data_IF_298837524746
#
_entry.id   IF_298837524746
#
_cell.length_a   1.000
_cell.length_b   1.000
_cell.length_c   1.000
_cell.angle_alpha   90.00
_cell.angle_beta   90.00
_cell.angle_gamma   90.00
#
_symmetry.space_group_name_H-M   'P 1'
#
loop_
_entity.id
_entity.type
_entity.pdbx_description
1 polymer ?
#
# COMPACT_ATOMS: atom_id res chain seq x y z
N UNK A 1 10.09 -5.49 -25.21
CA UNK A 1 9.55 -5.95 -23.97
C UNK A 1 10.08 -7.01 -24.04
N UNK A 2 10.37 -7.54 -23.02
CA UNK A 2 10.70 -9.19 -22.44
C UNK A 2 9.20 -10.02 -22.10
N UNK A 3 8.91 -10.57 -22.31
CA UNK A 3 7.56 -11.05 -22.02
C UNK A 3 7.64 -11.81 -20.27
N UNK A 4 7.34 -11.13 -19.28
CA UNK A 4 7.79 -12.27 -18.19
C UNK A 4 6.91 -13.32 -18.15
N UNK A 5 7.55 -14.35 -17.75
CA UNK A 5 6.94 -15.74 -17.38
C UNK A 5 6.04 -15.80 -16.03
N UNK A 6 4.76 -15.50 -16.79
CA UNK A 6 3.76 -16.18 -15.19
C UNK A 6 4.00 -16.83 -14.30
N UNK A 7 3.68 -16.77 -12.93
CA UNK A 7 4.21 -18.07 -12.17
C UNK A 7 3.64 -19.45 -12.03
N UNK A 8 2.61 -19.60 -13.07
CA UNK A 8 1.59 -20.50 -13.40
C UNK A 8 2.11 -21.46 -14.43
N UNK A 9 3.55 -21.26 -15.04
CA UNK A 9 3.96 -21.32 -16.06
C UNK A 9 5.70 -21.47 -15.40
N UNK A 10 5.95 -21.12 -14.36
CA UNK A 10 7.13 -21.22 -14.22
C UNK A 10 7.20 -22.29 -13.38
N UNK A 11 6.21 -22.62 -12.49
CA UNK A 11 5.90 -24.01 -11.28
C UNK A 11 5.80 -25.04 -12.53
N UNK A 12 5.33 -24.77 -13.68
CA UNK A 12 5.06 -25.96 -14.68
C UNK A 12 6.22 -26.87 -15.03
N UNK A 13 7.27 -25.60 -14.93
CA UNK A 13 8.60 -26.50 -15.41
C UNK A 13 9.27 -26.72 -14.60
N UNK A 14 9.41 -26.00 -13.41
CA UNK A 14 10.10 -26.55 -11.61
C UNK A 14 9.64 -27.72 -11.39
N UNK A 15 8.81 -28.03 -12.10
CA UNK A 15 7.80 -29.32 -11.41
C UNK A 15 8.29 -30.79 -11.78
N UNK A 16 8.84 -30.57 -13.68
CA UNK A 16 9.48 -31.44 -14.42
C UNK A 16 10.78 -31.52 -13.87
N UNK A 17 11.73 -31.09 -12.97
CA UNK A 17 12.66 -31.92 -12.99
C UNK A 17 13.40 -32.33 -11.49
N UNK A 18 12.61 -32.15 -10.27
CA UNK A 18 12.81 -33.25 -9.22
C UNK A 18 12.38 -34.54 -8.91
N UNK A 19 11.83 -35.18 -10.03
CA UNK A 19 11.88 -36.74 -10.20
C UNK A 19 13.07 -37.64 -10.96
N UNK A 20 14.09 -37.33 -10.98
CA UNK A 20 14.69 -38.03 -11.60
C UNK A 20 16.60 -38.24 -10.25
N UNK A 21 16.34 -37.99 -9.04
CA UNK A 21 17.45 -38.56 -8.07
C UNK A 21 17.27 -38.81 -6.64
N UNK A 22 16.56 -39.92 -6.50
CA UNK A 22 15.97 -40.47 -5.61
C UNK A 22 16.52 -42.20 -5.25
N UNK A 23 16.90 -42.63 -5.94
CA UNK A 23 17.34 -44.06 -5.56
C UNK A 23 18.50 -44.80 -5.15
N UNK A 24 19.09 -44.36 -4.12
CA UNK A 24 20.16 -45.32 -3.60
C UNK A 24 20.48 -45.13 -2.45
N UNK A 25 20.07 -45.68 -0.88
CA UNK A 25 20.77 -46.07 0.13
C UNK A 25 20.25 -47.04 1.18
N UNK A 26 19.89 -48.28 1.02
CA UNK A 26 19.48 -49.16 1.88
C UNK A 26 20.33 -49.38 2.66
N UNK A 27 20.95 -49.81 3.73
CA UNK A 27 21.35 -50.84 4.68
C UNK A 27 21.86 -50.34 6.16
N UNK A 28 21.04 -51.50 6.99
CA UNK A 28 22.22 -51.81 8.11
C UNK A 28 22.12 -51.48 9.57
N UNK A 29 20.89 -51.95 10.08
CA UNK A 29 21.18 -53.11 11.59
C UNK A 29 21.89 -52.62 12.61
N UNK A 30 20.70 -52.14 13.58
CA UNK A 30 21.08 -53.10 15.20
C UNK A 30 20.87 -52.28 16.38
N UNK A 31 19.70 -52.87 17.03
CA UNK A 31 19.90 -52.78 18.39
C UNK A 31 20.42 -52.04 19.33
N UNK A 32 19.70 -51.46 20.14
CA UNK A 32 19.01 -51.98 21.73
C UNK A 32 18.46 -51.02 22.51
N UNK A 33 17.76 -51.62 23.28
CA UNK A 33 16.64 -51.27 24.41
C UNK A 33 17.32 -50.58 25.31
N UNK A 34 16.47 -49.17 25.94
CA UNK A 34 16.26 -48.99 27.22
C UNK A 34 15.06 -48.09 27.52
N UNK A 35 13.81 -48.57 28.44
CA UNK A 35 12.85 -48.31 29.04
C UNK A 35 12.88 -47.01 29.83
N UNK A 36 11.96 -46.20 29.56
CA UNK A 36 12.58 -45.17 30.68
C UNK A 36 10.67 -44.90 30.19
N UNK A 37 9.84 -44.95 31.68
CA UNK A 37 8.53 -44.39 31.57
C UNK A 37 8.55 -42.73 32.29
N UNK A 38 8.77 -42.16 31.24
CA UNK A 38 8.23 -40.43 31.62
C UNK A 38 6.40 -40.39 31.14
N UNK A 39 5.86 -39.99 31.94
CA UNK A 39 4.93 -39.39 31.90
C UNK A 39 5.01 -38.06 30.82
N UNK A 40 4.16 -38.05 29.90
CA UNK A 40 3.93 -37.01 29.09
C UNK A 40 2.68 -36.22 29.21
N UNK A 41 2.57 -35.40 30.23
CA UNK A 41 1.08 -34.50 29.52
C UNK A 41 1.54 -33.79 28.54
N UNK A 42 0.37 -34.67 27.67
CA UNK A 42 -0.17 -34.19 26.57
C UNK A 42 -0.11 -32.81 26.42
N UNK A 43 0.52 -31.59 26.20
CA UNK A 43 -0.19 -30.15 25.48
C UNK A 43 -0.65 -30.53 24.30
N UNK A 44 -1.57 -30.69 23.97
CA UNK A 44 -2.30 -30.36 23.00
C UNK A 44 -1.71 -29.13 22.20
N UNK A 45 -0.65 -30.04 20.87
CA UNK A 45 0.26 -29.66 19.91
C UNK A 45 -1.31 -28.71 19.46
N UNK A 46 -1.06 -27.39 19.21
CA UNK A 46 -1.91 -26.87 18.28
C UNK A 46 -1.84 -27.29 16.63
N UNK A 47 -2.31 -27.17 16.06
CA UNK A 47 -2.51 -28.02 14.83
C UNK A 47 -1.35 -27.05 14.15
N UNK A 48 -0.66 -27.80 13.10
CA UNK A 48 0.57 -26.98 12.60
C UNK A 48 0.32 -26.52 11.27
N UNK A 49 0.19 -24.82 11.58
CA UNK A 49 -0.28 -23.65 10.57
C UNK A 49 0.26 -24.29 9.22
N UNK A 50 -0.65 -24.26 7.91
CA UNK A 50 -0.29 -24.69 6.58
C UNK A 50 -0.10 -23.39 5.95
N UNK A 51 0.96 -23.31 6.01
CA UNK A 51 1.43 -22.18 5.58
C UNK A 51 2.31 -20.51 5.99
N UNK A 52 2.44 -19.75 5.24
CA UNK A 52 3.23 -18.64 5.91
C UNK A 52 2.80 -17.62 5.13
N UNK A 53 3.09 -16.05 5.78
CA UNK A 53 2.66 -14.84 5.00
C UNK A 53 3.82 -13.99 4.83
N UNK A 54 4.37 -13.59 3.83
CA UNK A 54 5.32 -12.60 3.52
C UNK A 54 4.83 -11.09 2.71
N UNK A 55 5.09 -10.24 3.95
CA UNK A 55 4.05 -8.58 3.23
C UNK A 55 5.10 -7.96 3.11
N UNK A 56 5.26 -7.51 1.77
CA UNK A 56 5.80 -6.44 1.67
C UNK A 56 5.40 -5.13 1.60
N UNK A 57 5.32 -4.41 2.80
CA UNK A 57 4.82 -3.05 3.35
C UNK A 57 5.47 -2.20 1.99
N UNK A 58 4.68 -1.41 1.88
CA UNK A 58 4.98 -0.36 1.59
C UNK A 58 5.08 1.52 2.11
N UNK A 59 4.84 1.13 3.40
CA UNK A 59 4.22 2.44 4.42
C UNK A 59 5.87 2.31 4.98
N UNK A 60 6.86 3.07 5.19
CA UNK A 60 8.27 2.71 6.00
C UNK A 60 7.44 3.44 7.47
N UNK A 61 6.97 4.20 7.26
CA UNK A 61 6.27 4.99 8.64
C UNK A 61 5.52 4.31 9.47
N UNK A 62 5.45 3.11 9.24
CA UNK A 62 4.30 2.20 9.75
C UNK A 62 4.71 0.69 9.95
N UNK A 63 5.85 0.67 9.60
CA UNK A 63 7.22 -0.75 9.66
C UNK A 63 6.80 -1.52 11.08
N UNK A 64 7.28 -0.41 12.60
CA UNK A 64 7.35 -0.81 13.91
C UNK A 64 5.64 -1.61 13.66
N UNK A 65 4.82 -0.98 13.38
CA UNK A 65 3.35 -1.45 13.48
C UNK A 65 2.84 -2.83 12.80
N UNK A 66 3.43 -2.41 11.67
CA UNK A 66 3.58 -4.11 11.42
C UNK A 66 4.38 -5.28 11.71
N UNK A 67 5.52 -5.42 12.67
CA UNK A 67 6.06 -5.52 12.93
C UNK A 67 6.02 -6.57 14.35
N UNK A 68 4.61 -5.71 14.73
CA UNK A 68 4.12 -5.73 15.94
C UNK A 68 2.94 -6.73 15.72
N UNK A 69 1.86 -6.34 14.94
CA UNK A 69 0.93 -7.00 14.50
C UNK A 69 1.20 -8.34 14.27
N UNK A 70 2.19 -8.27 12.74
CA UNK A 70 2.86 -9.93 12.42
C UNK A 70 3.14 -10.77 13.90
N UNK A 71 4.12 -10.17 14.75
CA UNK A 71 4.45 -10.65 15.88
C UNK A 71 2.90 -11.53 16.75
N UNK A 72 2.48 -10.67 17.12
CA UNK A 72 1.33 -10.72 17.85
C UNK A 72 -0.12 -11.87 16.92
N UNK A 73 0.04 -11.52 15.78
CA UNK A 73 -0.99 -12.73 14.44
C UNK A 73 0.13 -14.13 14.54
N UNK A 74 0.88 -14.33 14.38
CA UNK A 74 1.92 -15.14 14.89
C UNK A 74 1.73 -15.96 16.54
N UNK A 75 1.95 -15.25 16.83
CA UNK A 75 1.70 -16.05 18.54
C UNK A 75 0.20 -16.26 18.87
N UNK A 76 -0.54 -15.72 18.17
CA UNK A 76 -2.40 -16.45 18.31
C UNK A 76 -2.95 -17.41 17.56
N UNK A 77 -1.89 -17.32 16.28
CA UNK A 77 -2.39 -18.52 15.17
C UNK A 77 -1.57 -19.65 14.55
N UNK A 78 -0.08 -19.75 15.31
CA UNK A 78 0.74 -20.21 14.88
C UNK A 78 1.31 -20.06 13.19
N UNK A 79 0.21 -19.08 12.89
CA UNK A 79 1.24 -18.59 11.19
C UNK A 79 2.44 -17.65 10.87
N UNK A 80 3.46 -18.11 10.56
CA UNK A 80 4.50 -16.96 10.29
C UNK A 80 4.63 -16.23 9.70
N UNK A 81 4.61 -15.02 9.79
CA UNK A 81 4.24 -13.49 9.41
C UNK A 81 5.52 -13.37 8.97
N UNK A 82 6.42 -12.92 8.30
CA UNK A 82 7.41 -11.83 8.37
C UNK A 82 7.18 -10.53 6.98
N UNK A 83 7.42 -9.21 7.20
CA UNK A 83 7.16 -7.70 6.76
C UNK A 83 8.66 -7.44 6.49
N UNK A 84 8.73 -7.28 5.38
CA UNK A 84 9.46 -6.86 4.65
C UNK A 84 9.21 -5.19 4.06
N UNK A 85 9.99 -4.34 4.73
CA UNK A 85 9.21 -2.81 4.37
C UNK A 85 10.08 -2.02 3.48
N UNK A 86 9.64 -1.59 2.35
CA UNK A 86 10.56 -0.96 1.31
C UNK A 86 10.75 0.12 1.68
N UNK A 87 11.87 0.86 1.30
CA UNK A 87 12.66 2.11 1.63
C UNK A 87 11.88 3.16 0.82
N UNK A 88 11.21 4.26 1.03
CA UNK A 88 10.80 5.53 0.46
C UNK A 88 11.22 5.67 -0.95
N UNK A 89 10.02 5.90 -1.92
CA UNK A 89 10.40 5.69 -3.35
C UNK A 89 10.84 4.68 -3.66
N UNK A 90 11.12 3.33 -3.41
CA UNK A 90 11.52 2.38 -3.33
C UNK A 90 10.68 1.09 -3.83
N UNK A 91 9.38 1.47 -3.80
CA UNK A 91 8.17 0.05 -3.25
C UNK A 91 8.37 -0.66 -4.74
N UNK A 92 8.19 0.14 -5.77
CA UNK A 92 7.92 -0.75 -7.31
C UNK A 92 8.98 -1.92 -7.19
N UNK A 93 10.35 -1.16 -7.39
CA UNK A 93 11.87 -1.50 -7.18
C UNK A 93 12.02 -2.51 -6.58
N UNK A 94 12.01 -2.64 -5.32
CA UNK A 94 11.61 -3.57 -4.59
C UNK A 94 10.78 -4.64 -4.39
N UNK A 95 9.38 -4.63 -5.17
CA UNK A 95 8.42 -5.51 -5.32
C UNK A 95 9.08 -6.19 -6.79
N UNK A 96 9.50 -5.37 -7.38
CA UNK A 96 10.19 -6.57 -8.77
C UNK A 96 11.20 -7.54 -8.74
N UNK A 97 12.54 -7.09 -7.62
CA UNK A 97 12.80 -7.99 -6.97
C UNK A 97 12.29 -9.01 -6.05
N UNK A 98 12.04 -8.75 -4.99
CA UNK A 98 10.92 -9.64 -4.26
C UNK A 98 9.80 -10.45 -5.13
N UNK A 99 9.45 -10.22 -5.84
CA UNK A 99 8.79 -11.15 -6.89
C UNK A 99 9.33 -12.15 -7.78
N UNK A 100 10.71 -12.05 -8.17
CA UNK A 100 11.27 -12.87 -8.87
C UNK A 100 12.19 -13.73 -7.96
N UNK A 101 12.20 -13.64 -7.08
CA UNK A 101 12.56 -14.66 -6.01
C UNK A 101 11.44 -16.31 -5.76
N UNK A 102 12.17 -16.79 -5.32
CA UNK A 102 11.70 -18.66 -4.73
C UNK A 102 10.63 -18.31 -4.11
N UNK A 103 10.68 -17.46 -3.20
CA UNK A 103 10.15 -16.91 -1.39
C UNK A 103 9.82 -15.40 -1.87
N UNK A 104 8.28 -15.39 -2.52
CA UNK A 104 8.35 -14.06 -3.00
C UNK A 104 7.23 -13.09 -1.87
N UNK A 105 6.69 -12.63 -2.06
CA UNK A 105 5.69 -11.73 -0.99
C UNK A 105 4.34 -12.64 -1.64
N UNK A 106 3.64 -12.57 -0.27
CA UNK A 106 2.30 -13.47 -0.30
C UNK A 106 0.97 -12.24 -0.36
N UNK A 107 1.48 -11.38 0.30
CA UNK A 107 0.77 -10.03 0.28
C UNK A 107 1.50 -8.95 0.04
N UNK A 108 1.73 -7.99 -0.84
CA UNK A 108 1.87 -7.24 -1.41
C UNK A 108 1.37 -6.19 -1.79
N UNK A 109 1.24 -4.62 -1.71
CA UNK A 109 0.41 -3.29 -2.46
C UNK A 109 0.43 -2.83 -3.98
N UNK A 110 -0.78 -2.90 -4.71
CA UNK A 110 -1.01 -2.92 -5.80
C UNK A 110 -1.32 -0.87 -6.02
N UNK A 111 -0.55 0.20 -6.54
CA UNK A 111 -0.93 1.28 -6.52
C UNK A 111 -2.22 1.30 -7.44
N UNK A 112 -3.60 1.01 -7.42
CA UNK A 112 -4.51 1.69 -8.36
C UNK A 112 -4.51 1.11 -9.43
N UNK A 113 -5.40 1.58 -10.24
CA UNK A 113 -5.38 0.53 -11.67
C UNK A 113 -4.41 0.94 -12.56
N UNK A 114 -3.31 1.70 -12.90
CA UNK A 114 -2.57 1.60 -13.12
C UNK A 114 -1.06 0.93 -12.21
N UNK A 115 -1.25 0.41 -11.20
CA UNK A 115 -0.36 -0.84 -10.67
C UNK A 115 -0.75 -2.26 -10.99
N UNK A 116 -2.47 -2.27 -11.22
CA UNK A 116 -2.56 -3.29 -11.26
C UNK A 116 -1.99 -3.86 -13.06
N UNK A 117 -2.38 -3.00 -13.61
CA UNK A 117 -2.16 -3.42 -15.40
C UNK A 117 -0.44 -3.58 -15.33
N UNK A 118 -0.06 -3.50 -14.29
CA UNK A 118 1.58 -4.10 -14.15
C UNK A 118 1.81 -5.60 -13.13
N UNK A 119 0.43 -5.45 -12.58
CA UNK A 119 0.75 -6.75 -11.43
C UNK A 119 -0.30 -8.10 -11.34
N UNK A 120 -1.39 -7.20 -12.09
CA UNK A 120 -2.78 -8.26 -12.22
C UNK A 120 -2.66 -9.94 -12.27
N UNK A 121 -1.31 -10.31 -12.98
CA UNK A 121 -0.92 -11.78 -12.96
C UNK A 121 -0.29 -12.38 -11.87
N UNK A 122 0.01 -11.48 -11.04
CA UNK A 122 0.53 -11.89 -9.96
C UNK A 122 -0.76 -11.70 -8.66
N UNK A 123 -2.03 -11.05 -9.13
CA UNK A 123 -3.18 -11.53 -8.03
C UNK A 123 -3.97 -12.56 -7.98
N UNK A 124 -4.31 -12.43 -6.33
CA UNK A 124 -5.41 -14.06 -6.54
C UNK A 124 -6.64 -13.31 -6.99
N UNK A 125 -7.50 -13.97 -7.43
CA UNK A 125 -9.29 -13.61 -7.33
C UNK A 125 -9.74 -14.12 -6.10
N UNK A 126 -9.89 -12.83 -5.44
CA UNK A 126 -10.83 -12.72 -3.84
C UNK A 126 -12.28 -12.88 -4.43
N UNK A 127 -12.76 -13.33 -5.49
CA UNK A 127 -14.28 -13.21 -5.48
C UNK A 127 -15.19 -14.31 -4.76
N UNK A 128 -15.74 -14.36 -3.75
CA UNK A 128 -16.80 -14.97 -3.07
C UNK A 128 -15.71 -15.04 -1.85
N UNK A 129 -14.82 -14.56 -1.77
CA UNK A 129 -13.76 -14.40 -0.22
C UNK A 129 -14.81 -13.52 0.96
N UNK A 130 -14.49 -13.73 2.30
CA UNK A 130 -14.99 -13.37 3.10
C UNK A 130 -14.76 -12.00 3.45
N UNK A 131 -13.35 -11.85 3.07
CA UNK A 131 -12.72 -10.13 3.63
C UNK A 131 -13.27 -9.30 2.38
N UNK A 132 -14.32 -9.74 1.36
CA UNK A 132 -15.15 -8.60 0.67
C UNK A 132 -16.34 -8.56 1.63
N UNK A 133 -16.72 -9.08 2.32
CA UNK A 133 -17.97 -9.06 3.33
C UNK A 133 -17.38 -7.48 4.17
N UNK A 134 -16.25 -7.27 4.50
CA UNK A 134 -15.72 -6.64 5.81
C UNK A 134 -15.33 -4.94 4.93
N UNK A 135 -15.69 -5.18 3.50
CA UNK A 135 -15.94 -3.95 2.72
C UNK A 135 -16.89 -2.92 3.29
N UNK A 136 -16.46 -1.81 3.27
CA UNK A 136 -17.59 -0.52 3.53
C UNK A 136 -18.25 0.42 2.19
N UNK A 137 -17.46 -0.06 1.16
CA UNK A 137 -17.75 0.37 -0.33
C UNK A 137 -17.24 -0.47 -1.22
N UNK A 138 -17.94 -0.78 -2.12
CA UNK A 138 -17.54 -1.64 -3.41
C UNK A 138 -15.98 -0.76 -4.22
N UNK A 139 -16.34 0.29 -3.85
CA UNK A 139 -15.44 1.24 -4.66
C UNK A 139 -13.71 1.10 -3.59
N UNK A 140 -13.69 0.19 -2.86
CA UNK A 140 -12.42 -0.27 -2.69
C UNK A 140 -11.77 -1.43 -2.79
N UNK A 141 -13.24 -2.11 -3.99
CA UNK A 141 -12.41 -3.37 -4.60
C UNK A 141 -12.16 -2.64 -5.76
N UNK A 142 -10.66 -3.51 -5.94
CA UNK A 142 -10.20 -3.31 -7.16
C UNK A 142 -10.13 -4.73 -7.89
N UNK A 143 -11.01 -3.88 -9.73
CA UNK A 143 -11.22 -5.06 -10.38
C UNK A 143 -10.27 -5.44 -11.41
N UNK A 144 -10.24 -6.56 -12.27
CA UNK A 144 -9.42 -7.20 -13.03
C UNK A 144 -10.70 -7.98 -14.38
N UNK A 145 -11.82 -7.23 -14.86
CA UNK A 145 -12.44 -7.82 -15.55
C UNK A 145 -13.81 -8.12 -14.30
N UNK A 146 -14.69 -9.28 -14.37
CA UNK A 146 -15.19 -9.61 -13.37
C UNK A 146 -14.74 -10.29 -11.73
N UNK A 147 -13.59 -10.11 -11.85
CA UNK A 147 -12.84 -10.86 -10.57
C UNK A 147 -12.17 -9.47 -9.54
N UNK A 148 -12.42 -9.68 -8.80
CA UNK A 148 -11.97 -8.35 -7.58
C UNK A 148 -10.72 -8.87 -7.21
N UNK A 149 -9.25 -8.27 -7.04
CA UNK A 149 -8.32 -8.72 -7.47
C UNK A 149 -7.45 -8.20 -5.91
N UNK A 150 -8.04 -6.98 -5.72
CA UNK A 150 -7.34 -6.10 -4.83
C UNK A 150 -8.38 -5.98 -3.83
N UNK A 151 -8.11 -4.93 -2.79
CA UNK A 151 -8.82 -4.26 -2.08
C UNK A 151 -7.94 -3.00 -1.39
N UNK A 152 -8.59 -2.28 -1.15
CA UNK A 152 -8.38 -1.03 -0.26
C UNK A 152 -8.32 -1.39 1.47
N UNK A 153 -7.78 -1.20 2.03
CA UNK A 153 -7.05 -1.54 2.84
C UNK A 153 -6.75 -0.17 3.96
N UNK A 154 -6.86 0.65 3.84
CA UNK A 154 -7.08 1.82 4.26
C UNK A 154 -7.44 3.18 3.44
N UNK A 155 -8.39 3.89 4.22
CA UNK A 155 -8.50 5.70 3.44
C UNK A 155 -7.76 6.56 3.81
N UNK A 156 -7.19 6.97 2.56
CA UNK A 156 -6.03 8.30 2.40
C UNK A 156 -6.91 9.45 2.06
N UNK A 157 -6.53 10.66 2.73
CA UNK A 157 -7.47 11.73 2.44
C UNK A 157 -6.28 13.32 2.18
N UNK A 158 -6.22 13.64 1.60
CA UNK A 158 -5.80 15.01 1.42
C UNK A 158 -6.23 15.96 1.46
N UNK A 159 -5.39 17.65 1.63
CA UNK A 159 -6.29 18.86 1.82
C UNK A 159 -5.64 19.73 2.16
N UNK A 160 -5.71 20.92 3.15
CA UNK A 160 -4.84 21.83 3.82
C UNK A 160 -5.25 21.62 5.31
N UNK A 161 -4.32 21.03 5.44
CA UNK A 161 -3.74 20.67 6.92
C UNK A 161 -3.67 22.07 7.60
N UNK A 162 -4.22 22.33 8.73
CA UNK A 162 -4.11 23.39 9.15
C UNK A 162 -3.77 23.52 10.17
N UNK A 163 -2.24 24.17 11.07
CA UNK A 163 -2.09 24.40 12.65
C UNK A 163 -3.05 25.19 12.98
N UNK A 164 -4.39 24.99 13.76
CA UNK A 164 -5.10 26.12 14.89
C UNK A 164 -4.52 26.88 15.11
N UNK A 165 -3.91 26.79 16.08
CA UNK A 165 -2.92 27.82 17.41
C UNK A 165 -2.39 28.71 16.22
N UNK A 166 -1.44 28.64 15.23
CA UNK A 166 -1.16 29.73 14.57
C UNK A 166 -2.16 30.24 13.69
N UNK A 167 -3.47 29.85 13.26
CA UNK A 167 -4.13 30.64 12.61
C UNK A 167 -4.80 31.59 13.54
N UNK A 168 -4.91 31.21 15.11
CA UNK A 168 -5.60 31.32 16.07
C UNK A 168 -4.52 32.82 16.50
N UNK A 169 -3.14 32.44 16.42
CA UNK A 169 -2.35 33.32 16.66
C UNK A 169 -2.11 35.13 16.02
N UNK A 170 -2.84 34.36 14.52
CA UNK A 170 -2.88 35.32 13.63
C UNK A 170 -4.43 36.00 13.46
N UNK A 171 -4.87 36.13 14.00
CA UNK A 171 -6.10 36.45 14.86
C UNK A 171 -7.45 36.15 13.70
N UNK A 172 -7.33 34.67 13.35
CA UNK A 172 -8.37 34.29 12.34
C UNK A 172 -8.25 32.55 13.13
N UNK A 173 -9.76 31.50 12.59
CA UNK A 173 -10.17 30.46 12.57
C UNK A 173 -10.02 29.93 11.29
N UNK A 174 -10.37 28.54 11.21
CA UNK A 174 -11.12 27.83 9.99
C UNK A 174 -12.36 28.02 9.53
N UNK A 175 -13.14 28.98 10.15
CA UNK A 175 -14.30 29.14 10.25
C UNK A 175 -13.94 30.87 9.14
N UNK A 176 -13.00 31.11 8.88
CA UNK A 176 -12.86 32.38 8.33
C UNK A 176 -12.03 32.05 6.85
N UNK A 177 -12.35 30.95 6.69
CA UNK A 177 -11.86 30.13 5.34
C UNK A 177 -13.39 29.06 4.58
N UNK A 178 -14.06 29.74 3.97
CA UNK A 178 -14.68 29.20 2.98
C UNK A 178 -14.76 29.47 1.84
N UNK A 179 -13.41 29.97 0.56
CA UNK A 179 -13.46 30.05 -0.40
C UNK A 179 -12.27 30.10 -1.00
N UNK A 180 -11.53 30.21 -2.06
CA UNK A 180 -10.59 30.32 -2.83
C UNK A 180 -10.30 32.08 -2.08
N UNK A 181 -11.04 32.70 -2.47
CA UNK A 181 -10.92 34.28 -2.02
C UNK A 181 -10.35 34.50 -0.80
N UNK A 182 -11.24 33.89 0.66
CA UNK A 182 -10.52 33.88 1.68
C UNK A 182 -9.32 33.24 2.15
N UNK A 183 -8.85 31.98 1.86
CA UNK A 183 -7.74 31.44 1.86
C UNK A 183 -6.75 32.24 1.23
N UNK A 184 -7.06 32.91 0.08
CA UNK A 184 -5.88 34.19 -0.36
C UNK A 184 -5.65 34.96 0.27
N UNK A 185 -6.90 35.79 1.03
CA UNK A 185 -6.57 36.81 1.68
C UNK A 185 -6.05 36.31 3.07
N UNK A 186 -6.24 35.27 3.68
CA UNK A 186 -5.39 35.03 4.88
C UNK A 186 -4.06 34.94 4.66
N UNK A 187 -3.96 33.69 3.59
CA UNK A 187 -2.53 34.08 3.36
C UNK A 187 -1.72 35.34 3.44
N UNK A 188 -2.19 35.91 2.52
CA UNK A 188 -1.60 37.23 2.28
C UNK A 188 -1.37 38.15 3.08
N UNK A 189 -2.12 38.05 4.23
CA UNK A 189 -1.58 38.69 5.77
C UNK A 189 -1.03 38.08 6.78
N UNK A 190 -1.07 37.14 6.47
CA UNK A 190 0.01 36.38 7.59
C UNK A 190 1.19 36.40 6.95
N UNK A 191 1.29 36.41 5.39
CA UNK A 191 2.91 36.39 4.53
C UNK A 191 3.16 38.11 5.01
N UNK A 192 2.22 39.24 5.12
CA UNK A 192 2.60 40.46 5.23
C UNK A 192 3.18 40.47 6.47
N UNK A 193 3.06 39.91 7.41
CA UNK A 193 3.28 40.07 9.06
C UNK A 193 3.97 38.68 9.27
N UNK A 194 4.96 38.16 8.81
CA UNK A 194 5.48 36.98 9.02
C UNK A 194 6.46 37.16 10.23
N UNK A 195 7.05 38.21 10.12
CA UNK A 195 8.29 38.95 10.75
C UNK A 195 7.86 38.87 12.52
N UNK A 196 6.56 39.66 12.12
CA UNK A 196 5.78 40.09 13.75
C UNK A 196 5.19 38.55 13.80
N UNK A 197 4.54 37.97 13.17
CA UNK A 197 4.17 36.77 13.73
C UNK A 197 5.10 35.46 14.14
N UNK A 198 6.40 35.73 13.78
CA UNK A 198 7.19 34.63 13.43
C UNK A 198 6.74 33.06 12.86
N UNK A 199 6.24 33.24 11.90
CA UNK A 199 5.14 32.16 10.67
C UNK A 199 5.27 32.53 9.63
N UNK A 200 5.35 31.88 8.88
CA UNK A 200 4.98 32.04 7.34
C UNK A 200 3.52 31.21 7.31
N UNK A 201 2.65 31.78 5.89
CA UNK A 201 1.05 31.37 5.76
C UNK A 201 1.13 30.09 5.40
N UNK A 202 2.07 29.22 4.72
CA UNK A 202 2.16 27.83 4.03
C UNK A 202 3.58 27.50 4.38
N UNK A 203 3.68 25.72 4.49
CA UNK A 203 4.58 25.30 4.09
C UNK A 203 3.97 24.29 3.61
N UNK A 204 5.00 23.65 2.64
CA UNK A 204 4.72 22.26 1.97
C UNK A 204 5.83 21.38 2.09
N UNK A 205 5.55 19.83 1.23
CA UNK A 205 6.39 18.49 1.11
C UNK A 205 7.60 19.84 -0.35
N UNK A 206 8.82 19.05 0.03
CA UNK A 206 9.71 19.09 -0.68
C UNK A 206 9.33 18.79 -2.40
N UNK A 207 9.93 19.74 -3.16
CA UNK A 207 9.64 19.57 -4.98
C UNK A 207 10.88 18.16 -5.31
N UNK A 208 11.49 17.50 -4.24
CA UNK A 208 12.66 16.51 -5.04
C UNK A 208 11.64 15.39 -5.11
N UNK A 209 11.97 14.41 -5.25
CA UNK A 209 11.77 13.32 -6.00
C UNK A 209 10.90 12.17 -5.24
N UNK A 210 11.29 12.28 -3.88
CA UNK A 210 10.37 11.69 -2.72
C UNK A 210 9.40 11.97 -2.32
N UNK A 211 9.12 13.46 -2.43
CA UNK A 211 8.28 14.69 -1.90
C UNK A 211 7.04 14.89 -3.31
N UNK A 212 7.27 15.41 -4.39
CA UNK A 212 6.58 16.30 -4.99
C UNK A 212 5.76 15.83 -5.79
N UNK A 213 5.18 14.38 -5.46
CA UNK A 213 4.11 13.97 -5.72
C UNK A 213 2.93 14.48 -5.21
N UNK A 214 3.12 15.11 -4.16
CA UNK A 214 1.82 15.77 -2.77
C UNK A 214 1.76 17.05 -3.87
N UNK A 215 2.19 17.85 -4.57
CA UNK A 215 1.66 18.74 -5.79
C UNK A 215 1.79 18.47 -6.85
N UNK A 216 2.41 17.02 -7.68
CA UNK A 216 1.89 16.92 -9.12
C UNK A 216 1.02 16.04 -9.31
N UNK A 217 0.62 15.30 -8.53
CA UNK A 217 -0.46 14.43 -7.77
C UNK A 217 -1.57 14.66 -7.22
N UNK A 218 -1.39 15.43 -6.35
CA UNK A 218 -2.49 15.52 -5.36
C UNK A 218 -3.17 17.18 -5.96
N UNK A 219 -2.52 18.06 -5.89
CA UNK A 219 -2.99 19.04 -6.02
C UNK A 219 -3.05 19.45 -7.53
N UNK A 220 -2.08 18.93 -8.79
CA UNK A 220 -2.70 19.25 -9.96
C UNK A 220 -3.77 18.72 -10.66
N UNK A 221 -4.05 17.27 -9.71
CA UNK A 221 -5.45 16.97 -10.21
C UNK A 221 -6.50 17.20 -10.22
N UNK A 222 -6.52 18.13 -9.27
CA UNK A 222 -8.19 18.42 -8.19
C UNK A 222 -8.99 19.01 -9.86
N UNK A 223 -7.84 19.92 -10.56
CA UNK A 223 -9.03 20.23 -11.76
C UNK A 223 -9.36 19.70 -12.81
N UNK A 224 -8.70 18.41 -12.97
CA UNK A 224 -8.88 16.97 -14.28
C UNK A 224 -10.20 16.38 -13.31
N UNK A 225 -9.83 16.41 -11.78
CA UNK A 225 -11.07 15.50 -10.89
C UNK A 225 -12.02 15.84 -11.36
N UNK A 226 -12.44 17.26 -11.02
CA UNK A 226 -13.50 17.99 -11.38
C UNK A 226 -14.28 17.63 -12.74
N UNK A 227 -13.27 18.08 -13.60
CA UNK A 227 -13.37 17.54 -15.10
C UNK A 227 -14.36 16.18 -15.12
N UNK A 228 -14.01 15.11 -14.86
CA UNK A 228 -14.39 13.88 -14.80
C UNK A 228 -15.74 13.56 -13.78
N UNK A 229 -15.56 14.35 -12.72
CA UNK A 229 -17.02 14.19 -11.95
C UNK A 229 -18.21 15.07 -13.29
N UNK A 230 -17.72 16.38 -13.56
CA UNK A 230 -18.81 16.84 -14.41
C UNK A 230 -19.42 16.32 -15.80
N UNK A 231 -17.92 15.52 -15.55
CA UNK A 231 -18.45 14.66 -17.23
C UNK A 231 -19.03 13.34 -16.89
N UNK A 232 -18.88 12.61 -15.89
CA UNK A 232 -19.49 11.65 -15.33
C UNK A 232 -18.79 9.84 -15.91
N UNK A 233 -17.08 10.64 -16.26
CA UNK A 233 -16.08 9.94 -16.14
C UNK A 233 -14.98 9.32 -15.66
N UNK A 234 -14.42 8.01 -15.49
CA UNK A 234 -13.37 7.95 -14.90
C UNK A 234 -12.16 7.75 -15.36
N UNK A 235 -11.69 8.01 -17.15
CA UNK A 235 -10.97 8.14 -17.60
C UNK A 235 -10.94 8.39 -18.95
N UNK A 236 -10.60 8.91 -19.84
CA UNK A 236 -10.07 9.66 -21.08
C UNK A 236 -9.12 9.55 -21.25
N UNK A 237 -8.77 9.96 -22.67
CA UNK A 237 -7.51 9.74 -23.57
C UNK A 237 -7.63 11.03 -23.86
N UNK A 238 -7.72 12.23 -23.33
CA UNK A 238 -7.82 13.67 -23.54
C UNK A 238 -8.41 14.39 -22.71
N UNK A 239 -8.15 15.16 -21.75
CA UNK A 239 -8.56 16.38 -21.18
C UNK A 239 -9.63 17.37 -21.81
N UNK A 240 -10.77 17.62 -21.62
CA UNK A 240 -11.00 19.20 -22.16
C UNK A 240 -10.22 20.43 -21.98
N UNK A 241 -10.18 20.51 -20.49
CA UNK A 241 -8.96 21.65 -20.19
C UNK A 241 -10.25 22.43 -19.46
N UNK A 242 -11.76 22.18 -18.95
CA UNK A 242 -12.42 22.82 -18.16
C UNK A 242 -12.39 23.84 -17.13
N UNK A 243 -11.32 23.21 -16.64
CA UNK A 243 -11.23 24.11 -15.47
C UNK A 243 -9.54 24.58 -15.24
N UNK A 244 -8.79 24.56 -16.33
CA UNK A 244 -7.31 25.06 -16.22
C UNK A 244 -7.27 26.46 -15.40
N UNK A 245 -8.01 27.24 -15.75
CA UNK A 245 -7.65 28.11 -14.90
C UNK A 245 -7.55 28.65 -13.35
N UNK A 246 -8.19 27.23 -12.63
CA UNK A 246 -7.75 26.87 -11.63
C UNK A 246 -6.46 26.55 -11.00
N UNK A 247 -5.57 25.97 -12.12
CA UNK A 247 -4.14 25.99 -11.92
C UNK A 247 -3.21 26.99 -11.66
N UNK A 248 -3.95 28.29 -12.15
CA UNK A 248 -3.21 29.66 -11.98
C UNK A 248 -3.78 30.03 -10.86
N UNK A 249 -4.52 29.78 -10.36
CA UNK A 249 -4.87 30.24 -8.85
C UNK A 249 -4.08 29.23 -7.89
N UNK A 250 -3.52 27.98 -8.08
CA UNK A 250 -3.02 27.25 -7.14
C UNK A 250 -1.59 27.83 -7.31
N UNK A 251 -1.00 28.44 -8.26
CA UNK A 251 0.42 29.16 -8.89
C UNK A 251 0.51 30.54 -8.28
N UNK A 252 -0.50 31.35 -8.03
CA UNK A 252 -0.78 32.77 -7.73
C UNK A 252 -0.64 32.48 -6.14
N UNK A 253 -1.44 31.79 -5.41
CA UNK A 253 -1.49 31.26 -3.82
C UNK A 253 0.02 31.07 -3.14
#
# INVERSE_FOLDING_TARGET
>A
MKKMISRRNFLKVAGASAAALGLAACGGSSSSTAASTASSTSASAAPAAAGKVYYLNFKPEQDEAWQALAKTYTEETGVPVTVVTAASGQYETTLMSEMAKSDAPTLFQVNGPVGLANWKDYCYDLTGSKILGDLTSDSYALKDGDATVAIGYVIESYGLITNKTLLEKAGYTTDDIKSFADLKKVAEDITARKDELGFAAFTSAGMDSSSDWRFKTHLANLPIYFEYQADGIGSTDAIKGTYLDNYKNMFDL
#
